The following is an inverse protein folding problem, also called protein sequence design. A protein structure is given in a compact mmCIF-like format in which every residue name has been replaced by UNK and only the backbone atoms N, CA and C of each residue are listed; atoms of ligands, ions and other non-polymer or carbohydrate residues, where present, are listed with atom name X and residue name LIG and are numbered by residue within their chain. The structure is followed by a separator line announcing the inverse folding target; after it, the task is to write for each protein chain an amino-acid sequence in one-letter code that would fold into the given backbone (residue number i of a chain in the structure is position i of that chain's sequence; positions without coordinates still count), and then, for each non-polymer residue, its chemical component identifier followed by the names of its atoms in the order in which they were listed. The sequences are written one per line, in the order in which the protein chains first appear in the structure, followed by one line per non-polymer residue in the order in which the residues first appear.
data_IF_753052510432
#
_entry.id   IF_753052510432
#
_cell.length_a   1.000
_cell.length_b   1.000
_cell.length_c   1.000
_cell.angle_alpha   90.00
_cell.angle_beta   90.00
_cell.angle_gamma   90.00
#
_symmetry.space_group_name_H-M   'P 1'
#
loop_
_entity.id
_entity.type
_entity.pdbx_description
1 polymer ?
#
# COMPACT_ATOMS: atom_id res chain seq x y z
N UNK A 1 8.66 -8.58 0.95
CA UNK A 1 7.70 -7.21 0.67
C UNK A 1 6.99 -7.12 1.40
N UNK A 2 5.87 -8.19 1.48
CA UNK A 2 4.21 -7.53 2.29
C UNK A 2 4.82 -7.31 3.78
N UNK A 3 5.68 -8.38 4.45
CA UNK A 3 6.05 -8.48 6.04
C UNK A 3 6.77 -7.05 6.21
N UNK A 4 7.78 -6.60 5.25
CA UNK A 4 8.20 -5.61 5.39
C UNK A 4 7.40 -3.86 5.24
N UNK A 5 5.86 -3.99 4.07
CA UNK A 5 5.25 -2.88 4.30
C UNK A 5 4.20 -2.95 5.49
N UNK A 6 4.30 -3.84 6.59
CA UNK A 6 3.19 -4.32 7.08
C UNK A 6 4.16 -3.85 8.53
N UNK A 7 5.48 -3.55 8.81
CA UNK A 7 6.83 -3.16 9.59
C UNK A 7 6.79 -1.73 9.36
N UNK A 8 6.80 -1.10 8.33
CA UNK A 8 6.69 0.18 8.24
C UNK A 8 5.42 0.60 8.27
N UNK A 9 4.59 0.12 7.99
CA UNK A 9 2.86 0.51 8.56
C UNK A 9 2.67 0.72 10.43
N UNK A 10 3.71 -0.49 10.75
CA UNK A 10 3.54 -0.79 12.38
C UNK A 10 4.34 0.74 12.55
N UNK A 11 5.41 1.08 12.15
CA UNK A 11 6.31 2.01 12.78
C UNK A 11 5.97 3.52 12.57
N UNK A 12 5.16 3.53 11.56
CA UNK A 12 4.15 5.03 11.07
C UNK A 12 3.37 4.83 12.25
N UNK A 13 2.50 4.16 12.70
CA UNK A 13 1.50 3.92 13.80
C UNK A 13 1.37 4.51 15.24
N UNK A 14 3.20 3.94 15.34
CA UNK A 14 3.48 4.17 16.50
C UNK A 14 3.85 5.93 16.74
N UNK A 15 4.41 6.38 15.58
CA UNK A 15 5.04 7.80 15.36
C UNK A 15 3.65 8.77 15.57
N UNK A 16 2.67 7.95 15.13
CA UNK A 16 1.36 8.70 15.13
C UNK A 16 0.71 8.72 16.12
N UNK A 17 1.17 8.32 17.54
CA UNK A 17 0.65 7.79 18.68
C UNK A 17 -0.83 6.87 18.81
N UNK A 18 -0.55 6.18 17.67
CA UNK A 18 -1.67 4.88 17.57
C UNK A 18 -0.93 3.75 17.41
N UNK A 19 -0.05 3.28 18.26
CA UNK A 19 0.39 1.82 17.97
C UNK A 19 -0.42 0.92 17.88
N UNK A 20 -0.26 0.04 17.72
CA UNK A 20 -1.02 -1.22 17.11
C UNK A 20 -0.80 -2.28 17.91
N UNK A 21 -1.58 -3.04 19.10
CA UNK A 21 -1.45 -3.80 19.87
C UNK A 21 -0.81 -5.12 19.55
N UNK A 22 -0.43 -5.52 18.75
CA UNK A 22 -0.25 -6.97 18.04
C UNK A 22 0.84 -6.75 17.14
N UNK A 23 1.39 -7.51 17.12
CA UNK A 23 2.18 -7.79 15.21
C UNK A 23 1.13 -8.81 14.53
N UNK A 24 0.87 -7.83 13.46
CA UNK A 24 -0.21 -7.80 12.25
C UNK A 24 1.04 -8.58 11.43
N UNK A 25 1.94 -8.87 11.33
CA UNK A 25 2.73 -9.46 10.06
C UNK A 25 2.13 -11.30 10.15
N UNK A 26 2.10 -11.55 11.13
CA UNK A 26 1.60 -13.00 11.15
C UNK A 26 0.00 -13.66 11.24
N UNK A 27 -0.05 -12.69 11.29
CA UNK A 27 -2.24 -12.65 11.14
C UNK A 27 -2.01 -11.95 9.68
N UNK A 28 -1.63 -11.30 9.09
CA UNK A 28 -2.16 -11.03 7.79
C UNK A 28 -1.36 -12.25 7.30
N UNK A 29 -0.18 -12.77 7.10
CA UNK A 29 0.16 -13.72 6.49
C UNK A 29 -0.64 -15.20 6.75
N UNK A 30 -1.59 -15.45 8.00
CA UNK A 30 -2.69 -16.90 7.91
C UNK A 30 -3.59 -16.09 7.09
N UNK A 31 -3.77 -15.31 7.33
CA UNK A 31 -4.87 -14.87 5.85
C UNK A 31 -4.84 -14.96 4.40
N UNK A 32 -3.62 -14.81 4.56
CA UNK A 32 -3.09 -14.98 2.54
C UNK A 32 -2.70 -16.63 2.81
N UNK A 33 -2.41 -17.47 3.40
CA UNK A 33 -2.10 -18.93 3.61
C UNK A 33 -3.33 -19.44 2.84
N UNK A 34 -4.32 -18.53 3.77
CA UNK A 34 -5.96 -19.01 3.49
C UNK A 34 -6.46 -18.59 2.15
N UNK A 35 -6.12 -17.72 1.39
CA UNK A 35 -6.86 -17.98 0.21
C UNK A 35 -6.47 -18.70 -1.01
N UNK A 36 -7.88 -18.45 -1.64
CA UNK A 36 -7.16 -19.36 -3.45
C UNK A 36 -5.99 -18.70 -3.89
N UNK A 37 -5.26 -19.42 -5.24
CA UNK A 37 -4.30 -19.08 -5.92
C UNK A 37 -4.67 -17.95 -6.61
N UNK A 38 -6.14 -17.77 -7.16
CA UNK A 38 -6.33 -16.64 -8.05
C UNK A 38 -7.23 -15.95 -7.31
N UNK A 39 -6.83 -15.76 -5.75
CA UNK A 39 -7.98 -14.36 -5.55
C UNK A 39 -6.89 -13.30 -5.20
N UNK A 40 -8.36 -12.44 -6.13
CA UNK A 40 -7.52 -10.57 -6.22
C UNK A 40 -8.69 -9.60 -5.61
N UNK A 41 -7.79 -8.84 -5.19
CA UNK A 41 -8.42 -7.65 -4.12
C UNK A 41 -9.37 -6.93 -5.32
N UNK A 42 -10.59 -6.01 -4.45
CA UNK A 42 -11.35 -5.20 -5.19
C UNK A 42 -10.74 -3.72 -6.20
N UNK A 43 -9.78 -3.40 -5.34
CA UNK A 43 -8.94 -2.30 -5.46
C UNK A 43 -7.69 -2.75 -6.43
N UNK A 44 -7.18 -3.87 -6.78
CA UNK A 44 -6.66 -5.13 -8.15
C UNK A 44 -7.27 -4.90 -9.43
N UNK A 45 -8.79 -5.11 -8.96
CA UNK A 45 -9.68 -5.01 -10.44
C UNK A 45 -10.15 -3.96 -10.38
N UNK A 46 -10.07 -2.71 -9.73
CA UNK A 46 -10.58 -1.25 -10.02
C UNK A 46 -9.05 -0.43 -10.75
N UNK A 47 -7.73 -0.84 -10.68
CA UNK A 47 -6.50 -0.24 -10.91
C UNK A 47 -6.35 -1.25 -12.30
N UNK A 48 -6.74 -2.54 -12.67
CA UNK A 48 -6.52 -3.13 -13.98
C UNK A 48 -7.79 -2.92 -15.38
N UNK A 49 -8.76 -2.44 -14.09
CA UNK A 49 -9.65 -1.90 -15.12
C UNK A 49 -9.94 0.01 -15.28
N UNK A 50 -8.66 0.53 -15.06
CA UNK A 50 -8.84 2.25 -14.91
C UNK A 50 -9.39 2.65 -14.31
N UNK A 51 -10.25 2.30 -13.65
CA UNK A 51 -11.59 2.90 -12.59
C UNK A 51 -10.87 3.78 -11.65
N UNK A 52 -12.12 4.71 -11.13
CA UNK A 52 -11.08 4.99 -9.73
C UNK A 52 -10.96 4.03 -8.82
N UNK A 53 -9.81 4.01 -8.35
CA UNK A 53 -8.93 2.63 -7.20
C UNK A 53 -9.14 3.76 -5.70
N UNK A 54 -9.30 2.77 -5.16
CA UNK A 54 -8.51 3.38 -3.46
C UNK A 54 -6.92 3.34 -3.13
N UNK A 55 -6.34 3.20 -4.40
CA UNK A 55 -4.56 3.17 -4.78
C UNK A 55 -4.18 4.63 -3.74
N UNK A 56 -5.29 5.74 -3.91
CA UNK A 56 -4.69 7.02 -3.61
C UNK A 56 -4.77 6.79 -1.72
N UNK A 57 -5.48 6.55 -1.36
CA UNK A 57 -6.12 6.10 0.28
C UNK A 57 -4.77 4.83 0.49
N UNK A 58 -4.75 3.74 0.11
CA UNK A 58 -3.74 2.74 0.33
C UNK A 58 -2.48 2.61 0.22
N UNK A 59 -1.67 3.38 -0.40
CA UNK A 59 -0.67 4.00 -0.81
C UNK A 59 -0.06 5.07 -0.86
N UNK A 60 -0.50 5.89 -1.59
CA UNK A 60 0.33 7.21 -1.67
C UNK A 60 -0.31 8.37 -0.33
N UNK A 61 -1.15 8.20 0.58
CA UNK A 61 -2.02 8.60 1.65
C UNK A 61 -0.78 8.25 2.43
N UNK A 62 -0.32 6.80 2.26
CA UNK A 62 1.06 6.24 3.23
C UNK A 62 1.80 7.12 3.33
N UNK A 63 2.60 7.19 2.02
CA UNK A 63 3.94 8.01 1.90
C UNK A 63 3.35 9.50 2.41
N UNK A 64 1.78 10.04 1.99
CA UNK A 64 2.44 11.47 2.76
C UNK A 64 2.46 11.56 4.12
N UNK A 65 1.60 10.60 4.76
CA UNK A 65 1.52 11.04 6.17
C UNK A 65 2.71 10.39 6.83
N UNK A 66 3.77 9.45 6.41
CA UNK A 66 4.98 8.85 6.90
C UNK A 66 5.60 10.01 6.65
N UNK A 67 5.85 11.35 5.33
CA UNK A 67 6.54 12.23 5.85
C UNK A 67 6.21 13.30 6.45
N UNK A 68 4.99 13.60 6.87
CA UNK A 68 4.43 14.35 8.05
C UNK A 68 4.91 13.88 9.31
N UNK A 69 5.48 12.77 9.19
CA UNK A 69 5.98 12.48 10.57
C UNK A 69 7.10 11.77 10.83
N UNK A 70 7.75 12.09 9.84
CA UNK A 70 9.55 11.66 9.52
C UNK A 70 9.80 10.30 9.17
N UNK A 71 8.80 9.42 9.01
CA UNK A 71 9.02 8.48 9.32
C UNK A 71 9.41 7.21 7.80
N UNK A 72 10.33 6.60 7.34
CA UNK A 72 11.09 6.40 6.37
C UNK A 72 9.64 5.10 6.03
N UNK A 73 9.84 4.96 4.71
CA UNK A 73 8.92 4.18 3.86
C UNK A 73 8.88 3.01 2.37
N UNK A 74 10.67 2.63 2.52
CA UNK A 74 11.11 2.27 1.35
C UNK A 74 10.18 1.34 0.56
N UNK A 75 9.87 0.53 1.17
CA UNK A 75 8.60 -0.72 0.47
C UNK A 75 7.63 0.06 0.27
N UNK A 76 6.97 0.75 0.86
CA UNK A 76 5.41 1.31 0.26
C UNK A 76 5.76 2.54 -1.03
N UNK A 77 7.29 3.24 -1.07
CA UNK A 77 7.88 4.09 -1.94
C UNK A 77 7.99 3.25 -2.87
N UNK A 78 9.30 2.06 -3.29
CA UNK A 78 8.73 0.87 -4.35
C UNK A 78 7.55 0.84 -4.74
N UNK A 79 6.58 0.30 -4.07
CA UNK A 79 5.48 -0.11 -4.56
C UNK A 79 4.42 1.01 -5.08
N UNK A 80 4.80 2.59 -4.45
CA UNK A 80 4.33 3.39 -5.09
C UNK A 80 4.77 4.23 -6.88
N UNK A 81 6.09 3.92 -6.82
CA UNK A 81 6.87 4.03 -8.50
C UNK A 81 6.51 3.17 -9.22
N UNK A 82 6.09 1.63 -9.06
CA UNK A 82 5.52 0.52 -9.49
C UNK A 82 4.09 1.01 -10.45
N UNK A 83 2.98 1.43 -9.64
CA UNK A 83 1.82 2.11 -9.85
C UNK A 83 2.01 2.84 -10.51
N UNK A 84 2.98 3.85 -10.22
CA UNK A 84 3.11 5.43 -10.96
C UNK A 84 3.19 4.80 -12.54
N UNK A 85 4.33 4.00 -12.73
CA UNK A 85 4.88 3.72 -14.15
C UNK A 85 4.05 3.10 -14.86
N UNK A 86 2.83 1.76 -14.25
CA UNK A 86 1.84 0.99 -14.40
C UNK A 86 0.59 1.47 -14.95
N UNK A 87 0.67 2.60 -14.35
CA UNK A 87 -0.81 3.02 -13.72
C UNK A 87 -1.66 4.65 -14.44
N UNK A 88 0.04 5.30 -13.96
CA UNK A 88 -0.34 6.67 -14.00
C UNK A 88 1.07 6.99 -15.14
N UNK A 89 0.34 7.14 -16.46
CA UNK A 89 1.34 7.48 -17.42
C UNK A 89 1.16 9.06 -17.48
N UNK A 90 2.88 9.49 -17.66
CA UNK A 90 2.53 10.81 -17.55
C UNK A 90 2.19 11.12 -19.23
N UNK A 91 2.10 10.68 -20.16
CA UNK A 91 1.38 11.35 -21.53
C UNK A 91 0.16 11.00 -22.13
N UNK A 92 -0.75 10.89 -21.30
CA UNK A 92 -2.66 11.15 -21.98
C UNK A 92 -2.64 12.57 -22.09
N UNK A 93 -2.06 13.35 -22.53
CA UNK A 93 -2.51 14.65 -23.00
C UNK A 93 -4.02 14.33 -24.26
N UNK A 94 -5.27 14.33 -23.60
CA UNK A 94 -6.35 14.29 -23.88
C UNK A 94 -6.28 15.61 -25.18
N UNK A 95 -6.29 15.31 -25.97
CA UNK A 95 -6.91 16.93 -27.34
C UNK A 95 -5.20 17.43 -27.35
#
# INVERSE_FOLDING_TARGET
MLKTMIREIMTLSYEMGYPFEKDYVDENLKVLESLPPDATTRMQRDVAAGRKSEIDGLVFNVIRMAKKYNVPMPAYEMVAEELEKKYIQPDKKTN
#
